data_IF_577966896875
#
_entry.id   IF_577966896875
#
_cell.length_a   1.000
_cell.length_b   1.000
_cell.length_c   1.000
_cell.angle_alpha   90.00
_cell.angle_beta   90.00
_cell.angle_gamma   90.00
#
_symmetry.space_group_name_H-M   'P 1'
#
loop_
_entity.id
_entity.type
_entity.pdbx_description
1 polymer ?
#
# COMPACT_ATOMS: atom_id res chain seq x y z
N UNK A 1 -32.99 -21.56 -81.29
CA UNK A 1 -34.15 -20.45 -81.19
C UNK A 1 -34.59 -19.23 -79.91
N UNK A 2 -34.31 -18.19 -80.59
CA UNK A 2 -34.42 -17.49 -79.17
C UNK A 2 -33.77 -17.05 -78.43
N UNK A 3 -33.18 -16.37 -77.39
CA UNK A 3 -32.93 -15.08 -77.67
C UNK A 3 -31.97 -13.84 -76.41
N UNK A 4 -31.64 -13.01 -76.74
CA UNK A 4 -30.80 -11.98 -75.43
C UNK A 4 -29.77 -12.45 -74.52
N UNK A 5 -28.86 -12.01 -74.27
CA UNK A 5 -27.97 -10.79 -73.90
C UNK A 5 -28.88 -10.39 -72.63
N UNK A 6 -28.50 -9.16 -71.42
CA UNK A 6 -27.14 -8.66 -71.39
C UNK A 6 -27.06 -8.98 -69.12
N UNK A 7 -25.52 -9.36 -69.05
CA UNK A 7 -24.19 -8.61 -69.29
C UNK A 7 -23.59 -7.14 -68.96
N UNK A 8 -22.97 -7.51 -67.70
CA UNK A 8 -21.83 -6.37 -66.49
C UNK A 8 -21.10 -7.20 -65.61
N UNK A 9 -19.83 -7.59 -65.24
CA UNK A 9 -18.88 -6.66 -65.13
C UNK A 9 -18.97 -6.05 -64.26
N UNK A 10 -17.93 -5.97 -62.62
CA UNK A 10 -16.64 -6.39 -62.78
C UNK A 10 -16.61 -6.41 -61.18
N UNK A 11 -15.53 -7.28 -60.84
CA UNK A 11 -13.77 -6.92 -60.31
C UNK A 11 -13.04 -7.56 -60.73
N UNK A 12 -11.80 -7.14 -59.95
CA UNK A 12 -10.40 -7.79 -60.22
C UNK A 12 -9.83 -8.73 -59.55
N UNK A 13 -9.05 -9.63 -59.39
CA UNK A 13 -8.51 -10.19 -58.42
C UNK A 13 -6.95 -10.59 -58.54
N UNK A 14 -6.10 -10.44 -58.22
CA UNK A 14 -4.28 -11.29 -59.03
C UNK A 14 -4.30 -12.49 -58.17
N UNK A 15 -3.61 -13.33 -59.00
CA UNK A 15 -3.12 -14.66 -58.85
C UNK A 15 -1.80 -14.43 -58.81
N UNK A 16 -1.41 -14.50 -57.05
CA UNK A 16 0.02 -14.40 -56.62
C UNK A 16 0.25 -16.24 -55.60
N UNK A 17 1.68 -16.60 -55.98
CA UNK A 17 1.92 -17.36 -56.01
C UNK A 17 2.53 -17.85 -54.03
N UNK A 18 2.00 -18.42 -53.50
CA UNK A 18 2.03 -18.66 -51.42
C UNK A 18 3.77 -19.59 -51.86
N UNK A 19 4.91 -19.17 -51.33
CA UNK A 19 5.81 -20.00 -51.04
C UNK A 19 5.49 -20.45 -49.33
N UNK A 20 5.93 -21.78 -49.39
CA UNK A 20 5.73 -22.42 -48.08
C UNK A 20 6.92 -22.27 -47.04
N UNK A 21 7.23 -21.43 -45.78
CA UNK A 21 8.17 -22.17 -44.55
C UNK A 21 7.62 -23.41 -44.09
N UNK A 22 8.64 -23.81 -43.67
CA UNK A 22 8.32 -25.55 -42.56
C UNK A 22 7.50 -24.62 -41.32
N UNK A 23 7.01 -25.73 -40.47
CA UNK A 23 6.18 -25.11 -39.66
C UNK A 23 6.07 -26.98 -38.54
N UNK A 24 6.91 -27.18 -37.54
CA UNK A 24 7.88 -28.69 -36.71
C UNK A 24 6.46 -28.89 -35.80
N UNK A 25 6.38 -29.89 -35.76
CA UNK A 25 5.76 -30.35 -34.70
C UNK A 25 4.72 -30.09 -33.85
N UNK A 26 3.66 -30.12 -34.39
CA UNK A 26 1.90 -30.48 -33.61
C UNK A 26 1.77 -31.45 -33.13
N UNK A 27 2.21 -31.91 -31.83
CA UNK A 27 1.76 -32.96 -30.88
C UNK A 27 0.80 -32.63 -29.46
N UNK A 28 -0.22 -33.00 -29.71
CA UNK A 28 -1.60 -32.48 -28.55
C UNK A 28 -0.90 -33.79 -27.67
N UNK A 29 -0.23 -33.63 -26.92
CA UNK A 29 -0.71 -34.66 -25.65
C UNK A 29 -1.84 -34.41 -24.78
N UNK A 30 -2.68 -35.39 -24.20
CA UNK A 30 -3.78 -35.46 -23.70
C UNK A 30 -3.10 -34.96 -22.22
N UNK A 31 -3.89 -33.40 -21.56
CA UNK A 31 -3.36 -33.14 -20.32
C UNK A 31 -4.27 -34.16 -19.20
N UNK A 32 -2.95 -35.47 -18.93
CA UNK A 32 -3.26 -36.17 -17.70
C UNK A 32 -2.61 -35.27 -16.74
N UNK A 33 -3.32 -35.28 -15.35
CA UNK A 33 -2.70 -34.59 -14.07
C UNK A 33 -1.48 -35.15 -13.34
N UNK A 34 -0.78 -34.95 -13.94
CA UNK A 34 0.57 -35.66 -13.63
C UNK A 34 1.90 -35.25 -14.58
N UNK A 35 1.29 -33.91 -15.29
CA UNK A 35 3.03 -33.22 -15.95
C UNK A 35 3.30 -32.39 -14.91
N UNK A 36 5.01 -32.45 -15.17
CA UNK A 36 5.78 -31.90 -14.46
C UNK A 36 5.40 -29.96 -14.33
N UNK A 37 5.67 -30.08 -12.79
CA UNK A 37 5.88 -28.16 -12.43
C UNK A 37 6.49 -27.61 -12.98
N UNK A 38 7.34 -27.67 -14.54
CA UNK A 38 8.30 -26.76 -14.78
C UNK A 38 7.92 -26.10 -15.86
N UNK A 39 7.10 -24.90 -16.42
CA UNK A 39 6.61 -24.80 -17.73
C UNK A 39 5.77 -23.40 -17.52
N UNK A 40 5.75 -22.71 -16.81
CA UNK A 40 5.66 -21.20 -16.13
C UNK A 40 6.03 -20.28 -15.48
N UNK A 41 7.08 -20.76 -14.53
CA UNK A 41 8.63 -19.97 -13.95
C UNK A 41 9.63 -20.40 -14.90
N UNK A 42 10.33 -19.80 -15.58
CA UNK A 42 11.27 -20.35 -15.98
C UNK A 42 12.27 -19.97 -15.36
N UNK A 43 13.07 -21.99 -15.17
CA UNK A 43 14.37 -21.76 -15.12
C UNK A 43 15.41 -20.88 -13.77
N UNK A 44 14.34 -20.40 -12.79
CA UNK A 44 14.84 -19.95 -11.66
C UNK A 44 15.35 -21.08 -10.85
N UNK A 45 16.55 -20.67 -9.79
CA UNK A 45 16.71 -22.16 -8.65
C UNK A 45 15.30 -21.85 -7.44
N UNK A 46 15.27 -22.64 -6.99
CA UNK A 46 13.89 -22.94 -5.38
C UNK A 46 15.27 -22.02 -4.93
N UNK A 47 14.92 -21.24 -4.18
CA UNK A 47 15.39 -20.65 -2.88
C UNK A 47 14.81 -21.18 -1.71
N UNK A 48 14.97 -21.80 -0.45
CA UNK A 48 14.67 -22.36 0.36
C UNK A 48 14.23 -24.01 -0.19
N UNK A 49 13.27 -24.46 1.03
CA UNK A 49 12.92 -26.28 0.72
C UNK A 49 12.10 -26.04 -0.64
N UNK A 50 10.69 -25.05 -0.41
CA UNK A 50 9.84 -25.50 -0.89
C UNK A 50 9.36 -23.98 -1.36
N UNK A 51 8.02 -24.36 -2.62
CA UNK A 51 7.33 -23.11 -3.58
C UNK A 51 6.47 -22.53 -2.51
N UNK A 52 6.64 -21.80 -1.80
CA UNK A 52 5.54 -20.82 -1.00
C UNK A 52 4.11 -20.29 -1.57
N UNK A 53 3.97 -20.92 -2.63
CA UNK A 53 2.72 -20.84 -2.75
C UNK A 53 1.14 -20.55 -2.62
N UNK A 54 1.20 -21.06 -0.92
CA UNK A 54 -0.20 -20.63 -0.22
C UNK A 54 -0.42 -19.28 0.22
N UNK A 55 0.29 -18.01 0.31
CA UNK A 55 -0.06 -16.77 0.17
C UNK A 55 0.04 -16.15 -1.05
N UNK A 56 0.53 -16.34 -2.39
CA UNK A 56 0.30 -16.40 -3.54
C UNK A 56 -1.53 -16.03 -3.95
N UNK A 57 -2.04 -17.49 -3.38
CA UNK A 57 -3.08 -18.07 -3.62
C UNK A 57 -4.28 -17.79 -2.37
N UNK A 58 -3.56 -16.51 -1.37
CA UNK A 58 -4.16 -16.27 -0.15
C UNK A 58 -5.52 -15.74 -0.86
N UNK A 59 -6.89 -15.55 -0.39
CA UNK A 59 -8.09 -14.57 -0.68
C UNK A 59 -8.45 -14.04 0.55
N UNK A 60 -8.77 -13.01 0.69
CA UNK A 60 -9.26 -12.51 1.85
C UNK A 60 -10.60 -12.69 2.34
N UNK A 61 -11.17 -12.59 3.76
CA UNK A 61 -12.67 -12.50 3.65
C UNK A 61 -12.77 -10.84 3.47
N UNK A 62 -14.27 -10.66 3.17
CA UNK A 62 -14.88 -9.25 3.14
C UNK A 62 -15.32 -9.19 4.33
N UNK A 63 -14.92 -7.69 4.41
CA UNK A 63 -15.49 -7.33 6.61
C UNK A 63 -17.62 -7.70 6.23
N UNK A 64 -17.81 -8.12 7.39
CA UNK A 64 -19.12 -7.79 8.14
C UNK A 64 -19.63 -6.66 7.64
N UNK A 65 -21.41 -6.56 7.51
CA UNK A 65 -21.82 -5.37 7.21
C UNK A 65 -22.42 -5.20 8.02
N UNK A 66 -22.01 -4.47 9.26
CA UNK A 66 -23.03 -3.85 9.89
C UNK A 66 -23.90 -3.05 9.93
N UNK A 67 -25.03 -2.61 10.57
CA UNK A 67 -26.09 -2.36 10.19
C UNK A 67 -26.05 -0.60 10.99
N UNK A 68 -26.97 0.08 10.28
CA UNK A 68 -26.82 2.02 11.01
C UNK A 68 -26.84 1.72 12.86
N UNK A 69 -28.39 0.70 12.84
CA UNK A 69 -29.08 0.48 13.68
C UNK A 69 -28.56 -0.28 15.43
N UNK A 70 -27.05 -0.83 14.80
CA UNK A 70 -26.24 -1.96 15.59
C UNK A 70 -25.34 -1.12 15.30
N UNK A 71 -25.01 -0.37 15.05
CA UNK A 71 -24.00 0.15 15.49
C UNK A 71 -23.98 1.50 16.65
N UNK A 72 -23.66 1.17 18.09
CA UNK A 72 -24.19 1.53 19.01
C UNK A 72 -23.19 2.68 19.79
N UNK A 73 -21.88 3.07 19.21
CA UNK A 73 -21.43 3.42 19.48
C UNK A 73 -19.72 3.73 18.36
N UNK A 74 -19.21 5.06 17.94
CA UNK A 74 -17.97 5.17 16.78
C UNK A 74 -16.89 6.32 17.61
N UNK A 75 -15.76 5.96 17.77
CA UNK A 75 -14.81 6.78 17.61
C UNK A 75 -13.82 6.56 17.06
N UNK A 76 -13.35 7.76 16.48
CA UNK A 76 -11.79 7.94 15.14
C UNK A 76 -10.47 8.13 16.01
N UNK A 77 -9.92 7.33 15.79
CA UNK A 77 -8.63 7.51 16.06
C UNK A 77 -7.40 7.24 14.75
N UNK A 78 -6.49 8.48 15.23
CA UNK A 78 -5.50 8.24 14.05
C UNK A 78 -3.92 8.06 15.50
N UNK A 79 -3.54 7.18 15.08
CA UNK A 79 -2.33 6.52 15.48
C UNK A 79 -1.21 6.66 14.63
N UNK A 80 0.27 6.77 14.84
CA UNK A 80 1.22 6.64 14.78
C UNK A 80 2.25 5.35 15.38
N UNK A 81 2.42 4.77 14.11
CA UNK A 81 3.49 3.56 13.96
C UNK A 81 4.71 3.97 13.72
N UNK A 82 5.79 3.57 14.71
CA UNK A 82 7.14 4.15 14.77
C UNK A 82 8.46 2.79 14.41
N UNK A 83 8.81 3.12 13.28
CA UNK A 83 9.49 1.69 12.36
C UNK A 83 10.93 1.24 13.85
N UNK A 84 11.37 2.28 14.33
CA UNK A 84 12.11 2.63 15.22
C UNK A 84 11.88 1.66 16.48
N UNK A 85 10.70 1.39 17.02
CA UNK A 85 10.43 0.66 17.70
C UNK A 85 10.51 -0.89 17.56
N UNK A 86 11.01 -1.63 18.92
CA UNK A 86 11.42 -3.24 18.05
C UNK A 86 10.15 -4.21 17.87
N UNK A 87 8.69 -4.02 17.80
CA UNK A 87 8.04 -4.33 17.50
C UNK A 87 7.45 -3.96 16.17
N UNK A 88 7.95 -3.08 15.29
CA UNK A 88 7.67 -2.57 14.49
C UNK A 88 8.82 -2.69 13.61
N UNK A 89 9.99 -3.29 13.73
CA UNK A 89 10.96 -3.33 12.90
C UNK A 89 10.73 -3.90 11.62
N UNK A 90 9.71 -5.14 11.19
CA UNK A 90 9.77 -5.37 10.22
C UNK A 90 9.13 -5.01 9.14
N UNK A 91 8.72 -3.75 9.47
CA UNK A 91 8.34 -2.86 8.33
C UNK A 91 9.57 -1.86 7.40
N UNK A 92 10.61 -2.25 7.95
CA UNK A 92 12.05 -1.91 7.87
C UNK A 92 12.88 -3.12 7.24
N UNK A 93 12.16 -4.43 6.89
CA UNK A 93 12.84 -5.04 6.35
C UNK A 93 13.54 -4.97 4.81
N UNK A 94 14.99 -4.92 4.90
CA UNK A 94 15.35 -4.79 3.57
C UNK A 94 15.47 -5.19 2.08
N UNK A 95 14.88 -6.22 2.20
CA UNK A 95 14.48 -7.24 0.68
C UNK A 95 12.98 -6.40 0.47
N UNK A 96 11.97 -6.67 1.52
CA UNK A 96 10.48 -6.05 1.11
C UNK A 96 9.94 -5.40 2.42
N UNK A 97 10.63 -3.43 1.95
CA UNK A 97 10.23 -2.62 3.37
C UNK A 97 8.44 -2.53 2.72
N UNK A 98 7.95 -2.35 4.03
CA UNK A 98 6.62 -2.19 3.56
C UNK A 98 6.02 -0.84 2.46
N UNK A 99 6.92 0.29 2.65
CA UNK A 99 6.89 1.17 1.63
C UNK A 99 7.41 0.56 0.20
N UNK A 100 8.02 0.21 0.22
CA UNK A 100 8.24 -0.21 -1.16
C UNK A 100 7.13 -1.26 -1.99
N UNK A 101 6.38 -2.10 -1.14
CA UNK A 101 5.20 -2.69 -1.36
C UNK A 101 3.90 -2.16 -1.85
N UNK A 102 3.38 -0.59 -1.22
CA UNK A 102 3.07 0.30 -1.51
C UNK A 102 3.29 0.88 -2.65
N UNK A 103 4.30 1.12 -2.89
CA UNK A 103 5.34 2.39 -3.92
C UNK A 103 4.69 1.27 -5.37
N UNK A 104 5.34 0.07 -5.27
CA UNK A 104 5.25 -0.31 -6.83
C UNK A 104 3.65 -1.14 -6.89
N UNK A 105 2.49 -1.15 -6.18
CA UNK A 105 1.50 -1.08 -6.17
C UNK A 105 0.75 -0.22 -6.84
N UNK A 106 1.26 1.17 -6.32
CA UNK A 106 0.66 2.08 -6.76
C UNK A 106 0.62 2.65 -7.92
N UNK A 107 2.47 2.50 -8.71
CA UNK A 107 2.96 2.12 -9.52
C UNK A 107 2.10 1.98 -10.89
N UNK A 108 1.47 0.56 -10.47
CA UNK A 108 0.60 -0.59 -11.33
C UNK A 108 -0.68 -0.38 -11.53
N UNK A 109 -1.16 0.88 -10.68
CA UNK A 109 -2.38 0.77 -10.55
C UNK A 109 -3.27 -0.08 -9.40
N UNK A 110 -2.59 -0.74 -8.71
CA UNK A 110 -3.22 -2.15 -7.74
C UNK A 110 -4.01 -1.51 -6.79
N UNK A 111 -3.22 -0.31 -6.06
CA UNK A 111 -4.08 0.07 -5.63
C UNK A 111 -4.69 2.10 -5.76
N UNK A 112 -5.31 2.16 -4.83
CA UNK A 112 -5.58 3.89 -5.14
C UNK A 112 -5.37 4.51 -4.17
N UNK A 113 -4.36 5.94 -4.42
CA UNK A 113 -3.78 6.60 -3.84
C UNK A 113 -4.73 8.14 -2.95
N UNK A 114 -4.06 8.27 -2.16
CA UNK A 114 -5.47 10.04 -1.97
C UNK A 114 -4.88 11.16 -1.38
N UNK A 115 -4.71 12.25 -1.41
CA UNK A 115 -4.38 13.16 -1.10
C UNK A 115 -4.62 13.58 0.75
N UNK A 116 -4.00 13.65 1.18
CA UNK A 116 -3.48 14.27 2.62
C UNK A 116 -4.18 15.64 3.57
N UNK A 117 -5.05 16.42 2.13
CA UNK A 117 -5.07 17.63 2.54
C UNK A 117 -6.37 17.30 4.04
N UNK A 118 -7.74 16.92 3.48
CA UNK A 118 -8.97 16.27 4.20
C UNK A 118 -9.10 14.87 4.98
N UNK A 119 -8.38 14.10 5.22
CA UNK A 119 -8.07 12.57 5.81
C UNK A 119 -9.33 11.72 5.12
N UNK A 120 -9.89 12.18 4.15
CA UNK A 120 -11.59 11.86 3.72
C UNK A 120 -11.51 10.93 2.65
N UNK A 121 -10.44 10.32 2.24
CA UNK A 121 -10.55 9.61 0.97
C UNK A 121 -11.11 10.48 0.01
N UNK A 122 -11.17 11.83 -0.26
CA UNK A 122 -11.87 12.30 -2.06
C UNK A 122 -11.41 12.64 -2.88
N UNK A 123 -9.89 13.03 -2.60
CA UNK A 123 -9.27 13.25 -3.98
C UNK A 123 -8.23 12.37 -3.89
N UNK A 124 -8.46 11.96 -5.64
CA UNK A 124 -7.50 10.55 -5.37
C UNK A 124 -6.62 11.24 -6.23
N UNK A 125 -5.25 10.51 -6.03
CA UNK A 125 -4.03 10.97 -6.39
C UNK A 125 -3.66 10.39 -8.00
N UNK A 126 -3.16 10.81 -8.93
CA UNK A 126 -2.67 10.28 -10.11
C UNK A 126 -1.30 9.65 -10.28
N UNK A 127 -1.10 8.49 -11.27
CA UNK A 127 0.43 8.25 -11.08
C UNK A 127 1.76 8.92 -10.71
N UNK A 128 1.31 9.68 -12.21
CA UNK A 128 2.36 10.66 -12.01
C UNK A 128 3.10 11.79 -11.30
N UNK A 129 1.93 12.19 -10.29
CA UNK A 129 1.74 12.96 -8.97
C UNK A 129 2.16 11.96 -7.78
N UNK A 130 1.65 10.74 -7.66
CA UNK A 130 2.66 9.87 -6.67
C UNK A 130 3.78 10.04 -7.20
N UNK A 131 4.39 9.90 -7.99
CA UNK A 131 5.80 9.54 -8.70
C UNK A 131 6.94 11.10 -8.39
N UNK A 132 5.91 12.28 -8.48
CA UNK A 132 6.68 13.60 -8.04
C UNK A 132 7.02 13.43 -6.46
N UNK A 133 5.58 12.93 -6.09
CA UNK A 133 6.06 12.59 -4.12
C UNK A 133 7.08 11.96 -3.72
N UNK A 134 7.63 10.80 -5.06
CA UNK A 134 8.60 10.12 -4.93
C UNK A 134 9.85 10.74 -4.94
N UNK A 135 9.95 10.59 -6.44
CA UNK A 135 11.76 11.33 -7.11
C UNK A 135 11.49 12.59 -7.35
N UNK A 136 12.06 13.62 -6.16
CA UNK A 136 12.69 15.05 -6.39
C UNK A 136 13.77 15.18 -7.28
N UNK A 137 13.17 15.07 -8.68
CA UNK A 137 14.52 15.89 -9.50
C UNK A 137 15.22 17.23 -8.94
N UNK A 138 16.54 17.30 -8.42
CA UNK A 138 16.80 18.77 -7.64
C UNK A 138 18.01 19.12 -8.15
N UNK A 139 18.51 20.43 -8.28
CA UNK A 139 18.93 22.01 -9.61
C UNK A 139 19.80 22.09 -8.83
N UNK A 140 21.34 21.66 -8.62
CA UNK A 140 22.13 21.84 -7.67
C UNK A 140 23.14 22.79 -8.39
N UNK A 141 23.34 23.96 -9.00
CA UNK A 141 24.24 25.47 -9.40
C UNK A 141 25.52 25.00 -8.67
N UNK A 142 26.61 24.29 -9.84
CA UNK A 142 27.48 24.21 -9.15
C UNK A 142 29.04 24.86 -9.81
N UNK A 143 29.38 26.01 -9.12
CA UNK A 143 30.48 27.07 -10.58
C UNK A 143 31.71 25.96 -10.28
N UNK A 144 31.97 25.66 -11.56
CA UNK A 144 33.74 24.82 -12.07
C UNK A 144 34.76 25.86 -11.50
N UNK A 145 35.26 25.44 -10.45
CA UNK A 145 36.75 26.48 -10.13
C UNK A 145 37.80 27.05 -11.18
N UNK A 146 37.80 26.59 -12.11
CA UNK A 146 38.63 26.45 -13.10
C UNK A 146 38.38 27.66 -14.36
N UNK A 147 36.88 27.35 -14.99
CA UNK A 147 36.58 28.11 -15.83
C UNK A 147 35.16 28.99 -14.86
N UNK A 148 35.09 29.20 -13.69
CA UNK A 148 33.92 30.10 -13.47
C UNK A 148 32.42 30.09 -14.29
N UNK A 149 31.82 28.92 -15.22
CA UNK A 149 31.11 28.51 -15.70
C UNK A 149 29.94 27.73 -14.27
N UNK A 150 28.84 28.02 -14.42
CA UNK A 150 27.81 27.92 -13.38
C UNK A 150 27.45 26.43 -13.93
N UNK A 151 28.04 24.97 -13.78
CA UNK A 151 27.10 24.10 -14.12
C UNK A 151 26.23 23.46 -13.62
N UNK A 152 24.90 23.08 -14.40
CA UNK A 152 23.37 22.84 -13.44
C UNK A 152 23.90 21.37 -13.41
N UNK A 153 24.13 20.58 -12.32
CA UNK A 153 23.84 19.37 -11.64
C UNK A 153 22.51 18.87 -11.35
N UNK A 154 21.82 18.69 -12.10
CA UNK A 154 20.69 17.76 -11.87
C UNK A 154 20.84 16.42 -11.30
N UNK A 155 20.10 16.38 -9.86
CA UNK A 155 20.30 15.40 -8.90
C UNK A 155 19.05 14.92 -9.15
N UNK A 156 18.52 14.09 -8.85
CA UNK A 156 18.14 12.80 -8.49
C UNK A 156 17.41 12.52 -7.36
N UNK A 157 17.41 12.76 -6.47
CA UNK A 157 16.61 12.64 -5.17
C UNK A 157 15.80 11.22 -5.15
N UNK A 158 16.22 10.12 -5.08
CA UNK A 158 14.78 9.19 -5.20
C UNK A 158 14.79 9.11 -3.96
N UNK A 159 13.60 8.75 -3.27
CA UNK A 159 13.43 8.41 -2.42
C UNK A 159 13.83 6.69 -1.62
N UNK A 160 13.95 7.08 -0.68
CA UNK A 160 14.97 6.53 0.21
C UNK A 160 13.67 5.38 1.46
N UNK A 161 13.63 4.55 1.58
CA UNK A 161 12.58 3.64 2.11
C UNK A 161 12.94 3.89 3.91
N UNK A 162 14.32 4.19 3.95
CA UNK A 162 15.24 5.00 5.37
C UNK A 162 14.74 5.63 5.60
N UNK A 163 13.88 6.62 4.98
CA UNK A 163 13.81 8.05 5.15
C UNK A 163 12.27 8.15 5.36
N UNK A 164 11.51 7.14 5.75
CA UNK A 164 10.01 7.00 5.88
C UNK A 164 10.02 6.26 7.35
N UNK A 165 10.51 6.74 8.83
CA UNK A 165 10.31 6.44 9.75
C UNK A 165 9.18 6.01 10.62
N UNK A 166 7.95 6.46 9.89
CA UNK A 166 6.97 6.09 10.16
C UNK A 166 5.77 6.25 9.31
N UNK A 167 4.92 5.56 10.36
CA UNK A 167 3.21 5.19 9.44
C UNK A 167 1.85 5.74 10.27
N UNK A 168 1.60 7.21 9.65
CA UNK A 168 -0.28 7.02 9.92
C UNK A 168 -1.01 5.71 9.86
N UNK A 169 -2.17 5.93 10.92
CA UNK A 169 -3.13 4.73 11.00
C UNK A 169 -3.98 5.30 11.61
N UNK A 170 -4.70 5.36 10.20
CA UNK A 170 -6.83 5.82 10.78
C UNK A 170 -7.40 4.46 10.87
N UNK A 171 -8.29 4.50 12.33
CA UNK A 171 -8.72 3.47 12.51
C UNK A 171 -10.19 4.27 12.83
N UNK A 172 -11.20 3.25 12.88
CA UNK A 172 -12.72 3.32 13.39
C UNK A 172 -12.73 2.80 14.73
N UNK A 173 -12.89 2.90 15.97
CA UNK A 173 -13.03 2.14 17.24
C UNK A 173 -14.77 1.99 16.96
N UNK A 174 -15.29 0.95 17.12
CA UNK A 174 -17.06 0.87 17.31
C UNK A 174 -17.50 -0.18 18.11
N UNK A 175 -18.59 -0.02 18.26
CA UNK A 175 -19.16 -1.02 19.62
C UNK A 175 -20.09 -2.15 18.56
N UNK A 176 -20.32 -2.63 18.60
CA UNK A 176 -21.23 -3.68 17.81
C UNK A 176 -21.94 -4.10 19.00
N UNK A 177 -23.40 -3.84 18.48
CA UNK A 177 -24.79 -4.06 19.46
C UNK A 177 -25.42 -5.50 19.16
N UNK A 178 -25.14 -6.49 18.26
CA UNK A 178 -25.48 -7.55 17.52
C UNK A 178 -24.37 -8.59 18.45
N UNK A 179 -23.26 -8.04 18.00
CA UNK A 179 -22.14 -9.12 18.99
C UNK A 179 -21.75 -9.08 20.46
N UNK A 180 -22.04 -7.70 21.04
CA UNK A 180 -21.70 -7.07 21.89
C UNK A 180 -19.96 -6.75 22.12
N UNK A 181 -19.43 -6.80 21.18
CA UNK A 181 -18.28 -6.42 21.22
C UNK A 181 -17.61 -5.18 20.65
N UNK A 182 -16.37 -4.24 21.26
CA UNK A 182 -16.27 -3.31 20.58
C UNK A 182 -14.61 -3.95 19.60
N UNK A 183 -15.20 -3.32 18.55
CA UNK A 183 -14.69 -3.97 16.99
C UNK A 183 -13.76 -2.49 16.85
N UNK A 184 -12.83 -2.79 16.02
CA UNK A 184 -12.00 -1.66 14.97
C UNK A 184 -11.67 -1.90 13.71
N UNK A 185 -11.60 -1.29 12.72
CA UNK A 185 -11.99 -1.41 11.79
C UNK A 185 -10.38 -0.09 11.23
N UNK A 186 -9.23 -0.57 10.68
CA UNK A 186 -8.63 0.08 9.88
C UNK A 186 -9.05 0.82 8.26
N UNK A 187 -9.00 2.24 8.28
CA UNK A 187 -9.49 2.85 7.35
C UNK A 187 -8.53 2.98 6.11
N UNK A 188 -7.52 3.49 6.69
CA UNK A 188 -6.32 3.59 5.60
C UNK A 188 -4.58 4.29 6.61
N UNK A 189 -3.88 4.14 5.44
CA UNK A 189 -2.32 4.16 5.94
C UNK A 189 -1.76 5.06 5.36
N UNK A 190 -0.74 6.17 5.61
CA UNK A 190 0.03 7.32 5.08
C UNK A 190 1.35 6.80 5.51
N UNK A 191 2.38 6.78 4.98
CA UNK A 191 4.02 6.93 5.31
C UNK A 191 3.98 8.44 5.40
N UNK A 192 4.56 8.50 6.50
CA UNK A 192 5.28 9.51 6.82
C UNK A 192 6.59 10.12 6.73
N UNK A 193 6.95 11.12 6.19
CA UNK A 193 8.65 11.86 5.58
C UNK A 193 8.77 12.99 6.79
N UNK A 194 10.02 12.69 6.95
CA UNK A 194 10.27 14.61 7.13
C UNK A 194 11.00 15.24 5.97
N UNK A 195 10.24 16.56 5.87
CA UNK A 195 10.59 17.49 5.06
C UNK A 195 11.85 18.67 5.31
N UNK A 196 12.71 18.71 4.46
CA UNK A 196 13.92 19.63 4.73
C UNK A 196 13.95 20.57 3.69
N UNK A 197 14.20 22.07 3.96
CA UNK A 197 14.57 23.03 2.78
C UNK A 197 15.24 22.67 2.25
N UNK A 198 14.98 22.82 0.81
CA UNK A 198 16.06 22.28 -0.50
C UNK A 198 17.27 23.44 -0.50
N UNK A 199 17.51 24.61 0.29
CA UNK A 199 18.48 25.56 0.26
C UNK A 199 19.58 25.35 1.20
N UNK A 200 19.03 25.01 2.39
CA UNK A 200 19.09 25.05 3.55
C UNK A 200 19.58 23.93 4.37
N UNK A 201 19.26 22.72 3.97
CA UNK A 201 18.87 21.23 4.52
C UNK A 201 18.36 21.23 5.92
N UNK A 202 18.07 22.76 6.63
CA UNK A 202 16.95 22.92 7.59
C UNK A 202 15.71 21.50 7.77
N UNK A 203 15.75 21.09 8.87
CA UNK A 203 14.46 20.35 8.84
C UNK A 203 13.13 21.50 9.09
N UNK A 204 11.96 21.21 8.17
CA UNK A 204 10.92 22.29 8.32
C UNK A 204 9.68 21.56 9.19
N UNK A 205 9.16 19.85 8.64
CA UNK A 205 8.19 19.65 9.39
C UNK A 205 8.06 18.06 8.96
N UNK A 206 7.60 17.25 9.62
CA UNK A 206 7.30 16.02 9.69
C UNK A 206 6.24 15.36 8.29
N UNK A 207 5.59 14.82 7.42
CA UNK A 207 4.40 15.52 7.04
C UNK A 207 4.01 14.15 6.45
N UNK A 208 2.66 13.58 5.96
CA UNK A 208 2.37 12.58 5.55
C UNK A 208 2.50 12.64 3.83
N UNK A 209 2.72 11.83 3.44
CA UNK A 209 2.94 11.91 2.05
C UNK A 209 1.50 12.22 1.27
N UNK A 210 0.45 10.82 1.01
CA UNK A 210 -0.42 9.93 0.24
C UNK A 210 -0.93 9.40 1.36
N UNK A 211 -2.48 9.09 1.45
CA UNK A 211 -2.82 8.38 2.31
C UNK A 211 -3.65 6.75 1.29
N UNK A 212 -3.49 5.70 1.56
CA UNK A 212 -3.87 4.45 1.09
C UNK A 212 -5.30 4.32 1.57
N UNK A 213 -6.52 3.45 1.05
CA UNK A 213 -7.65 2.65 1.65
C UNK A 213 -7.44 1.99 2.14
N UNK A 214 -7.28 1.39 3.62
CA UNK A 214 -6.82 0.03 3.99
C UNK A 214 -7.25 -1.52 3.56
N UNK A 215 -8.75 -0.95 3.05
CA UNK A 215 -10.29 -1.92 2.95
C UNK A 215 -9.55 -2.68 1.38
N UNK A 216 -9.78 -1.94 0.62
CA UNK A 216 -9.29 -1.98 -0.99
C UNK A 216 -7.95 -2.68 -0.72
N UNK A 217 -6.77 -2.36 -0.11
CA UNK A 217 -5.61 -2.72 -0.32
C UNK A 217 -5.36 -3.94 0.56
N UNK A 218 -6.53 -4.73 1.20
CA UNK A 218 -6.61 -5.95 2.19
C UNK A 218 -5.91 -7.16 1.50
N UNK A 219 -6.05 -7.32 -0.15
CA UNK A 219 -5.93 -8.47 -0.81
C UNK A 219 -4.17 -8.35 -1.24
N UNK A 220 -4.06 -7.26 -1.54
CA UNK A 220 -2.38 -7.14 -1.89
C UNK A 220 -1.42 -7.27 -0.50
N UNK A 221 -2.44 -7.04 1.05
CA UNK A 221 -1.67 -6.94 1.94
C UNK A 221 -1.59 -9.01 2.25
N UNK A 222 -2.25 -8.98 2.28
CA UNK A 222 -2.28 -10.95 2.43
C UNK A 222 -1.76 -11.86 1.21
N UNK A 223 -1.42 -11.27 0.26
CA UNK A 223 -0.59 -11.77 -0.84
C UNK A 223 1.07 -11.63 -0.63
N UNK A 224 1.88 -10.15 0.33
CA UNK A 224 2.64 -10.05 0.84
C UNK A 224 2.83 -10.61 2.13
N UNK A 225 3.94 -11.19 2.26
CA UNK A 225 4.64 -11.93 3.63
C UNK A 225 5.39 -10.62 4.38
N UNK A 226 5.42 -10.80 5.62
CA UNK A 226 5.94 -9.76 6.82
C UNK A 226 7.03 -10.75 7.35
N UNK A 227 8.31 -10.09 7.69
CA UNK A 227 9.27 -11.04 8.23
C UNK A 227 9.06 -10.86 9.55
N UNK A 228 8.75 -12.63 9.76
CA UNK A 228 9.18 -12.83 11.49
C UNK A 228 9.89 -12.66 12.42
N UNK A 229 9.79 -11.74 13.36
CA UNK A 229 11.02 -11.38 14.36
C UNK A 229 10.90 -12.31 15.53
N UNK A 230 11.24 -13.69 15.37
CA UNK A 230 10.97 -14.99 16.06
C UNK A 230 12.04 -16.18 15.53
N UNK A 231 11.74 -16.13 14.10
CA UNK A 231 13.11 -17.27 13.70
C UNK A 231 12.09 -18.97 13.44
N UNK A 232 10.65 -18.23 12.36
CA UNK A 232 10.15 -19.19 11.92
C UNK A 232 9.43 -18.62 10.52
N UNK A 233 10.84 -19.00 9.59
CA UNK A 233 10.37 -18.87 8.34
C UNK A 233 9.64 -19.22 7.19
N UNK A 234 9.10 -20.71 7.76
CA UNK A 234 8.46 -21.25 7.32
C UNK A 234 6.58 -21.31 7.08
N UNK A 235 6.14 -20.51 8.41
CA UNK A 235 4.93 -19.66 8.43
C UNK A 235 4.97 -18.41 8.98
N UNK A 236 5.29 -17.22 7.48
CA UNK A 236 5.49 -16.19 7.54
C UNK A 236 4.10 -15.63 7.89
N UNK A 237 3.60 -14.99 8.37
CA UNK A 237 2.40 -13.66 8.75
C UNK A 237 2.36 -12.74 7.40
N UNK A 238 1.52 -12.86 6.82
CA UNK A 238 0.68 -11.78 6.09
C UNK A 238 0.83 -10.23 6.34
N UNK A 239 0.93 -9.22 5.76
CA UNK A 239 0.64 -7.67 6.55
C UNK A 239 -0.60 -7.55 6.36
N UNK A 240 -1.58 -8.05 5.73
CA UNK A 240 -3.30 -8.29 6.26
C UNK A 240 -3.42 -8.60 7.50
N UNK A 241 -2.68 -10.35 8.26
CA UNK A 241 -2.74 -10.59 9.28
C UNK A 241 -2.28 -9.47 10.62
N UNK A 242 -1.04 -8.85 9.96
CA UNK A 242 -0.51 -7.54 10.86
C UNK A 242 -0.91 -7.14 11.34
N UNK A 243 -2.37 -6.11 10.56
CA UNK A 243 -2.96 -5.24 10.23
C UNK A 243 -4.04 -5.46 11.25
N UNK A 244 -4.68 -6.47 11.16
CA UNK A 244 -5.94 -7.00 11.24
C UNK A 244 -5.78 -7.25 12.85
N UNK A 245 -4.89 -8.32 13.05
CA UNK A 245 -4.37 -8.63 14.82
C UNK A 245 -4.07 -7.29 15.42
N UNK A 246 -3.86 -6.12 14.61
CA UNK A 246 -3.26 -5.47 15.14
C UNK A 246 -1.52 -5.40 15.90
N UNK A 247 -0.40 -6.39 15.51
CA UNK A 247 0.49 -6.54 15.64
C UNK A 247 1.57 -5.64 15.46
N UNK A 248 1.05 -4.15 16.22
CA UNK A 248 2.07 -3.39 15.82
C UNK A 248 2.17 -2.11 17.13
N UNK A 249 3.37 -1.65 17.46
CA UNK A 249 3.35 -0.22 18.68
C UNK A 249 2.83 0.45 18.17
N UNK A 250 2.23 1.46 18.28
CA UNK A 250 1.62 2.77 18.25
C UNK A 250 1.10 3.60 19.10
N UNK A 251 1.39 5.02 19.18
CA UNK A 251 1.11 6.04 19.88
C UNK A 251 -0.28 7.13 19.32
N UNK A 252 -1.60 7.46 20.09
CA UNK A 252 -2.73 8.30 19.58
C UNK A 252 -1.80 9.98 19.17
N UNK A 253 -2.34 10.23 18.02
CA UNK A 253 -1.87 11.74 17.62
C UNK A 253 -3.24 12.50 17.60
N UNK A 254 -4.50 12.03 17.41
CA UNK A 254 -5.48 12.90 17.32
C UNK A 254 -7.03 11.74 17.15
N UNK A 255 -7.71 12.15 17.83
CA UNK A 255 -9.05 11.81 17.89
C UNK A 255 -9.68 12.26 17.26
N UNK A 256 -11.28 11.97 17.07
CA UNK A 256 -12.21 12.64 16.55
C UNK A 256 -12.91 13.64 17.39
N UNK A 257 -12.94 14.81 17.42
CA UNK A 257 -13.17 15.92 18.25
C UNK A 257 -13.96 17.17 17.42
N UNK A 258 -14.66 17.91 18.05
CA UNK A 258 -15.52 19.00 17.52
C UNK A 258 -14.63 20.04 16.73
N UNK A 259 -13.28 20.04 17.00
CA UNK A 259 -12.68 20.93 16.08
C UNK A 259 -11.93 20.37 15.28
N UNK A 260 -11.76 19.51 15.16
CA UNK A 260 -11.01 18.49 14.39
C UNK A 260 -9.40 18.63 14.41
N UNK A 261 -8.81 19.06 15.89
CA UNK A 261 -7.22 19.80 16.00
C UNK A 261 -6.70 18.35 16.46
N UNK A 262 -5.36 18.27 16.05
CA UNK A 262 -4.69 17.17 16.68
C UNK A 262 -4.40 17.49 18.07
N UNK A 263 -3.60 16.43 18.82
CA UNK A 263 -3.10 16.32 20.27
C UNK A 263 -2.20 17.29 20.55
N UNK A 264 -1.13 17.39 19.29
CA UNK A 264 -0.09 18.52 18.98
C UNK A 264 -0.44 19.77 19.38
N UNK A 265 -1.76 20.30 18.62
CA UNK A 265 -2.26 21.61 18.21
C UNK A 265 -2.64 22.21 19.60
N UNK A 266 -2.92 21.36 21.09
CA UNK A 266 -3.58 21.43 21.89
C UNK A 266 -2.78 21.56 23.08
N UNK A 267 -1.91 20.70 23.16
CA UNK A 267 -0.26 20.03 23.82
C UNK A 267 0.96 19.96 23.26
N UNK A 268 1.45 21.15 22.92
CA UNK A 268 2.38 21.44 21.81
C UNK A 268 4.01 20.54 22.65
N UNK A 269 3.71 20.83 24.04
CA UNK A 269 5.11 19.85 24.72
C UNK A 269 4.58 18.19 24.71
N UNK A 270 6.29 17.35 23.61
CA UNK A 270 5.72 16.33 23.37
C UNK A 270 5.63 15.14 24.83
N UNK A 271 5.79 15.95 26.02
CA UNK A 271 5.37 14.26 26.79
C UNK A 271 3.75 14.85 27.34
N UNK A 272 3.63 15.75 27.15
CA UNK A 272 1.87 16.08 27.39
C UNK A 272 1.10 15.32 26.55
N UNK A 273 1.58 15.71 25.08
CA UNK A 273 1.32 14.68 23.85
C UNK A 273 0.81 13.44 24.12
N UNK A 274 1.82 12.58 24.88
CA UNK A 274 1.72 11.06 24.96
C UNK A 274 1.22 10.53 25.63
N UNK A 275 1.08 11.77 27.27
CA UNK A 275 0.04 11.54 28.34
C UNK A 275 -1.47 11.58 27.81
N UNK A 276 -1.91 12.02 27.34
CA UNK A 276 -2.99 12.69 26.72
C UNK A 276 -3.37 11.52 25.18
N UNK A 277 -2.53 11.27 24.52
CA UNK A 277 -2.44 9.51 24.04
C UNK A 277 -3.10 8.84 24.52
N UNK A 278 -2.30 8.40 25.92
CA UNK A 278 -2.51 7.34 26.58
C UNK A 278 -3.86 7.38 27.51
N UNK A 279 -4.06 8.53 27.90
CA UNK A 279 -5.49 8.82 28.26
C UNK A 279 -6.98 8.49 27.20
N UNK A 280 -6.47 9.06 26.00
CA UNK A 280 -7.50 8.94 25.13
C UNK A 280 -7.66 7.42 24.90
N UNK A 281 -6.63 6.13 24.80
CA UNK A 281 -6.71 5.04 24.64
C UNK A 281 -6.92 4.68 26.08
N UNK A 282 -6.90 4.90 27.04
CA UNK A 282 -7.26 4.35 28.43
C UNK A 282 -8.96 4.73 27.82
N UNK A 283 -9.64 5.74 27.96
CA UNK A 283 -10.79 6.25 27.87
C UNK A 283 -12.39 5.50 26.77
N UNK A 284 -11.42 4.41 25.59
CA UNK A 284 -11.72 3.71 25.26
C UNK A 284 -11.96 2.18 25.72
N UNK A 285 -11.04 2.15 26.48
CA UNK A 285 -10.96 1.10 27.12
C UNK A 285 -11.85 1.03 28.40
N UNK A 286 -11.87 1.74 29.17
CA UNK A 286 -12.75 2.14 30.40
C UNK A 286 -14.30 1.89 29.63
N UNK A 287 -14.70 2.63 28.34
CA UNK A 287 -16.29 2.61 28.23
C UNK A 287 -16.23 1.38 27.63
N UNK A 288 -15.25 0.04 27.47
CA UNK A 288 -15.58 -1.20 26.55
C UNK A 288 -15.48 -1.85 28.22
N UNK A 289 -14.76 -1.77 29.11
CA UNK A 289 -14.93 -2.24 30.65
C UNK A 289 -16.83 -2.15 31.25
N UNK A 290 -16.78 -0.47 31.22
CA UNK A 290 -17.66 0.09 31.63
C UNK A 290 -19.34 -0.51 31.00
N UNK A 291 -19.48 -1.21 29.39
CA UNK A 291 -20.17 -1.98 29.44
C UNK A 291 -20.35 -3.42 30.31
N UNK A 292 -19.85 -3.87 30.59
CA UNK A 292 -19.70 -5.54 30.86
C UNK A 292 -19.70 -5.29 32.14
N UNK A 293 -19.52 -4.14 32.94
CA UNK A 293 -19.61 -4.19 34.88
C UNK A 293 -21.40 -3.62 35.09
N UNK A 294 -21.76 -4.37 35.75
CA UNK A 294 -23.09 -4.23 36.68
C UNK A 294 -23.19 -4.28 37.84
#
# INVERSE_FOLDING_TARGET
MKISLVLFISFFGLSAYAQVPENTGGTGTPMTESSDPKDTLGNKPLDGILEKKVMLERRVLPYEQVRENDLYWEKRVWRVIDVREKMNHSFMYPEEPFLDIILKAAQKDEIAVYSEENDKFTNKIQKDEVASKISSVDTTEIMDPETYETKTKITRNDLNYQDVKQFRVKEVWYFDAEQATLKVRILGIAPIRDVFDKKSGNFLYTGAMFWIYYPDCRELFARHQVFNVGGNDASPMSWEDLFEMRYFSSFIIKESNVQDRKIQDIYPNGNDMLVEGEKIKLSIFDFEHDLWSY
#
